data_IF_055809145572
#
_entry.id   IF_055809145572
#
_cell.length_a   1.000
_cell.length_b   1.000
_cell.length_c   1.000
_cell.angle_alpha   90.00
_cell.angle_beta   90.00
_cell.angle_gamma   90.00
#
_symmetry.space_group_name_H-M   'P 1'
#
loop_
_entity.id
_entity.type
_entity.pdbx_description
1 polymer ?
#
# COMPACT_ATOMS: atom_id res chain seq x y z
N UNK A 1 7.24 -34.06 -28.69
CA UNK A 1 7.46 -33.29 -27.58
C UNK A 1 6.19 -32.99 -26.82
N UNK A 2 5.38 -33.14 -25.60
CA UNK A 2 4.64 -32.17 -25.12
C UNK A 2 5.55 -31.16 -24.48
N UNK A 3 4.42 -30.07 -25.61
CA UNK A 3 4.66 -28.31 -24.68
C UNK A 3 4.52 -28.56 -23.53
N UNK A 4 5.41 -28.11 -21.98
CA UNK A 4 4.98 -27.34 -21.03
C UNK A 4 3.59 -26.67 -21.01
N UNK A 5 2.78 -27.09 -20.19
CA UNK A 5 1.00 -26.49 -19.93
C UNK A 5 1.58 -25.17 -19.76
N UNK A 6 0.87 -23.51 -19.65
CA UNK A 6 1.28 -22.28 -19.52
C UNK A 6 0.96 -22.30 -17.87
N UNK A 7 1.61 -21.93 -17.11
CA UNK A 7 1.34 -22.09 -15.17
C UNK A 7 -0.15 -21.06 -15.23
N UNK A 8 -0.44 -20.25 -16.34
CA UNK A 8 -1.63 -19.27 -16.01
C UNK A 8 -2.61 -20.53 -16.07
N UNK A 9 -2.99 -21.88 -16.91
CA UNK A 9 -3.74 -22.43 -16.94
C UNK A 9 -3.27 -24.27 -15.74
N UNK A 10 -2.37 -23.72 -14.53
CA UNK A 10 -2.22 -25.03 -13.84
C UNK A 10 -2.42 -24.13 -12.49
N UNK A 11 -2.02 -22.77 -12.47
CA UNK A 11 -2.17 -22.59 -11.05
C UNK A 11 -3.22 -21.96 -10.43
N UNK A 12 -4.22 -22.06 -9.42
CA UNK A 12 -4.59 -21.34 -8.80
C UNK A 12 -3.59 -20.52 -7.71
N UNK A 13 -4.39 -19.34 -8.04
CA UNK A 13 -3.48 -18.30 -7.08
C UNK A 13 -4.49 -18.34 -5.94
N UNK A 14 -3.26 -18.62 -4.77
CA UNK A 14 -3.86 -19.02 -3.20
C UNK A 14 -3.55 -17.50 -2.83
N UNK A 15 -4.32 -17.43 -1.89
CA UNK A 15 -4.38 -16.78 -0.53
C UNK A 15 -2.81 -15.96 -0.19
N UNK A 16 -1.75 -16.53 0.16
CA UNK A 16 -0.68 -16.35 0.22
C UNK A 16 0.27 -15.51 -0.82
N UNK A 17 -0.27 -16.58 -2.09
CA UNK A 17 0.58 -15.68 -3.46
C UNK A 17 -0.16 -14.15 -3.90
N UNK A 18 -1.40 -14.34 -3.48
CA UNK A 18 -2.44 -12.98 -3.83
C UNK A 18 -1.63 -11.77 -3.25
N UNK A 19 -1.67 -12.00 -1.79
CA UNK A 19 -0.89 -11.42 -0.79
C UNK A 19 0.93 -10.92 -1.47
N UNK A 20 1.39 -11.47 -1.95
CA UNK A 20 2.84 -11.34 -2.17
C UNK A 20 2.75 -10.62 -3.47
N UNK A 21 1.74 -11.32 -4.49
CA UNK A 21 1.42 -10.21 -5.90
C UNK A 21 1.03 -8.89 -5.57
N UNK A 22 0.17 -8.53 -4.76
CA UNK A 22 -0.15 -6.96 -4.21
C UNK A 22 1.12 -6.32 -3.72
N UNK A 23 1.72 -6.85 -2.88
CA UNK A 23 3.19 -6.43 -2.21
C UNK A 23 3.75 -5.47 -3.40
N UNK A 24 4.19 -6.96 -4.57
CA UNK A 24 4.77 -6.34 -5.77
C UNK A 24 4.45 -4.85 -6.40
N UNK A 25 2.79 -4.98 -6.71
CA UNK A 25 1.79 -4.08 -6.95
C UNK A 25 2.15 -2.80 -6.15
N UNK A 26 1.96 -2.68 -4.92
CA UNK A 26 2.11 -1.50 -4.18
C UNK A 26 3.14 -1.14 -4.16
N UNK A 27 4.41 -1.80 -3.97
CA UNK A 27 5.87 -1.34 -4.35
C UNK A 27 5.95 -1.02 -5.92
N UNK A 28 5.57 -1.10 -6.88
CA UNK A 28 5.35 -0.17 -8.10
C UNK A 28 4.25 1.26 -7.76
N UNK A 29 3.35 0.80 -7.46
CA UNK A 29 2.38 2.18 -7.27
C UNK A 29 3.77 3.25 -6.67
N UNK A 30 3.85 2.76 -5.36
CA UNK A 30 4.89 3.72 -4.39
C UNK A 30 5.63 4.34 -4.99
N UNK A 31 6.28 3.29 -5.82
CA UNK A 31 7.54 4.34 -6.86
C UNK A 31 6.50 5.01 -7.81
N UNK A 32 5.73 4.92 -8.51
CA UNK A 32 5.30 5.86 -8.94
C UNK A 32 4.70 7.08 -8.28
N UNK A 33 4.54 6.76 -7.36
CA UNK A 33 3.71 8.00 -6.25
C UNK A 33 4.66 8.93 -5.60
N UNK A 34 6.17 8.61 -5.72
CA UNK A 34 7.52 9.16 -5.37
C UNK A 34 7.88 10.66 -5.48
N UNK A 35 7.48 10.47 -6.85
CA UNK A 35 7.17 12.14 -7.24
C UNK A 35 5.84 13.24 -6.71
N UNK A 36 4.73 12.72 -6.55
CA UNK A 36 3.87 13.34 -5.32
C UNK A 36 4.18 13.30 -4.16
N UNK A 37 5.17 12.65 -3.37
CA UNK A 37 5.77 12.88 -1.70
C UNK A 37 6.97 13.40 -2.13
N UNK A 38 7.38 14.12 -3.15
CA UNK A 38 8.68 15.03 -3.67
C UNK A 38 7.93 16.55 -3.99
N UNK A 39 6.92 16.28 -4.37
CA UNK A 39 5.82 17.89 -5.11
C UNK A 39 5.43 18.31 -3.41
N UNK A 40 4.96 17.41 -2.49
CA UNK A 40 4.25 17.67 -1.11
C UNK A 40 5.82 18.31 -0.31
N UNK A 41 6.70 17.78 0.18
CA UNK A 41 8.13 18.09 0.55
C UNK A 41 8.65 19.75 0.09
N UNK A 42 8.28 19.44 -1.54
CA UNK A 42 8.52 20.98 -2.11
C UNK A 42 7.28 22.24 -1.35
N UNK A 43 6.48 21.45 -0.95
CA UNK A 43 5.41 22.52 -1.11
C UNK A 43 5.44 22.93 0.37
N UNK A 44 6.05 22.32 1.48
CA UNK A 44 6.54 22.49 2.12
C UNK A 44 7.11 23.31 2.79
N UNK A 45 8.39 23.13 1.88
CA UNK A 45 9.85 24.27 1.60
C UNK A 45 9.53 25.45 1.42
N UNK A 46 8.56 25.40 0.01
CA UNK A 46 7.96 26.62 -0.38
C UNK A 46 7.24 27.75 0.13
N UNK A 47 6.80 27.48 1.73
CA UNK A 47 6.21 28.16 2.88
C UNK A 47 4.37 27.93 2.54
N UNK A 48 4.10 29.03 3.60
CA UNK A 48 2.27 28.81 3.30
C UNK A 48 1.53 28.68 2.28
N UNK A 49 2.06 29.56 1.55
CA UNK A 49 1.24 30.09 -0.37
C UNK A 49 1.34 28.87 -1.05
N UNK A 50 2.65 28.32 -1.12
CA UNK A 50 3.12 26.96 -2.15
C UNK A 50 2.33 25.76 -1.24
N UNK A 51 2.03 25.75 0.04
CA UNK A 51 1.30 24.53 0.46
C UNK A 51 0.08 24.26 0.45
N UNK A 52 -0.57 25.68 0.28
CA UNK A 52 -1.98 25.95 0.03
C UNK A 52 -2.35 25.58 -1.09
N UNK A 53 -1.36 25.96 -2.30
CA UNK A 53 -1.92 25.81 -3.57
C UNK A 53 -1.57 23.85 -3.82
N UNK A 54 -0.97 23.11 -3.36
CA UNK A 54 -0.47 21.86 -3.56
C UNK A 54 -1.79 21.17 -2.44
N UNK A 55 -2.58 21.91 -1.53
CA UNK A 55 -3.32 21.34 -0.84
C UNK A 55 -4.76 21.70 -1.26
N UNK A 56 -4.91 22.52 -2.22
CA UNK A 56 -5.91 22.73 -3.03
C UNK A 56 -6.25 21.51 -4.61
N UNK A 57 -5.39 21.33 -4.98
CA UNK A 57 -5.40 20.37 -6.01
C UNK A 57 -5.51 19.02 -5.00
N UNK A 58 -5.05 18.58 -3.46
CA UNK A 58 -5.21 17.31 -3.10
C UNK A 58 -6.68 17.19 -2.50
N UNK A 59 -7.63 18.69 -2.27
CA UNK A 59 -8.59 18.12 -1.82
C UNK A 59 -10.14 18.16 -2.71
N UNK A 60 -9.52 18.46 -4.14
CA UNK A 60 -9.97 18.12 -5.43
C UNK A 60 -10.36 16.06 -5.16
N UNK A 61 -11.40 15.90 -5.93
CA UNK A 61 -11.93 14.50 -5.65
C UNK A 61 -10.83 13.40 -6.33
N UNK A 62 -9.76 13.51 -7.57
CA UNK A 62 -8.79 13.17 -8.23
C UNK A 62 -7.83 13.34 -7.07
N UNK A 63 -7.82 14.06 -6.43
CA UNK A 63 -6.88 14.62 -5.34
C UNK A 63 -6.56 13.00 -4.48
N UNK A 64 -8.07 13.34 -3.68
CA UNK A 64 -8.30 12.66 -2.44
C UNK A 64 -8.64 11.29 -2.84
N UNK A 65 -8.63 10.70 -4.10
CA UNK A 65 -8.86 9.42 -4.62
C UNK A 65 -6.95 8.59 -4.81
N UNK A 66 -6.06 9.60 -5.33
CA UNK A 66 -4.75 9.44 -5.33
C UNK A 66 -4.20 9.65 -4.15
N UNK A 67 -4.65 10.41 -3.12
CA UNK A 67 -3.75 10.38 -1.45
C UNK A 67 -3.91 8.97 -1.06
N UNK A 68 -5.55 8.80 -0.92
CA UNK A 68 -6.25 7.67 0.01
C UNK A 68 -5.18 6.25 -0.74
N UNK A 69 -5.13 6.53 -2.26
CA UNK A 69 -4.66 4.68 -2.95
C UNK A 69 -3.25 5.07 -2.57
N UNK A 70 -2.26 6.08 -2.49
CA UNK A 70 -1.18 6.11 -1.94
C UNK A 70 -0.97 5.62 -0.49
N UNK A 71 -1.76 6.44 0.53
CA UNK A 71 -1.78 5.79 1.49
C UNK A 71 -2.04 4.35 2.11
N UNK A 72 -2.88 3.49 1.30
CA UNK A 72 -3.20 2.72 0.93
C UNK A 72 -1.81 1.58 1.11
N UNK A 73 -1.17 1.83 -0.37
CA UNK A 73 0.10 1.57 -0.46
C UNK A 73 0.97 1.02 0.21
N UNK A 74 1.28 2.66 0.70
CA UNK A 74 2.38 2.44 1.88
C UNK A 74 2.20 1.74 3.18
N UNK A 75 0.51 2.16 3.91
CA UNK A 75 -0.26 1.11 4.94
C UNK A 75 0.43 -0.65 4.64
N UNK A 76 -0.14 -0.99 3.76
CA UNK A 76 -0.42 -2.34 2.60
C UNK A 76 1.42 -2.84 2.75
N UNK A 77 2.15 -2.15 2.08
CA UNK A 77 3.38 -2.32 1.79
C UNK A 77 4.39 -2.26 2.95
N UNK A 78 4.34 -1.72 3.96
CA UNK A 78 4.72 -1.71 5.35
C UNK A 78 4.50 -3.04 6.14
N UNK A 79 3.09 -3.20 6.40
CA UNK A 79 2.51 -4.44 6.86
C UNK A 79 2.78 -5.79 5.93
N UNK A 80 2.85 -6.05 5.10
CA UNK A 80 3.34 -7.26 4.46
C UNK A 80 4.79 -7.10 4.23
N UNK A 81 5.43 -6.16 4.27
CA UNK A 81 6.84 -6.14 3.90
C UNK A 81 7.59 -6.68 5.63
N UNK A 82 7.13 -6.26 6.78
CA UNK A 82 7.03 -6.86 8.05
C UNK A 82 7.02 -8.22 8.26
N UNK A 83 5.63 -8.87 7.22
CA UNK A 83 5.49 -10.00 7.16
C UNK A 83 6.36 -10.74 6.68
N UNK A 84 7.05 -10.20 5.34
CA UNK A 84 8.46 -11.16 4.91
C UNK A 84 9.16 -11.02 5.35
N UNK A 85 9.87 -10.15 5.91
CA UNK A 85 11.17 -9.93 7.02
C UNK A 85 10.62 -10.85 8.07
N UNK A 86 9.47 -11.36 7.90
CA UNK A 86 9.36 -12.28 9.61
C UNK A 86 9.62 -13.47 8.97
N UNK A 87 9.23 -13.81 8.22
CA UNK A 87 9.79 -14.96 6.86
C UNK A 87 11.36 -15.33 7.12
N UNK A 88 12.20 -14.47 6.22
CA UNK A 88 13.34 -14.50 6.39
C UNK A 88 14.10 -14.47 7.84
N UNK A 89 13.50 -14.40 8.64
CA UNK A 89 14.54 -14.62 10.16
C UNK A 89 13.63 -16.42 10.08
N UNK A 90 12.88 -17.06 9.37
CA UNK A 90 12.62 -18.50 9.19
C UNK A 90 11.38 -18.80 10.38
N UNK A 91 10.54 -17.28 10.50
CA UNK A 91 9.54 -17.31 11.48
C UNK A 91 7.71 -17.41 10.17
N UNK A 92 6.59 -18.34 11.27
CA UNK A 92 5.50 -18.20 10.56
C UNK A 92 5.39 -19.04 9.24
N UNK A 93 6.22 -19.87 8.65
CA UNK A 93 5.98 -20.61 7.96
C UNK A 93 5.03 -21.54 7.49
N UNK A 94 4.23 -22.33 8.99
CA UNK A 94 2.67 -23.15 8.65
C UNK A 94 1.47 -22.32 7.91
N UNK A 95 1.27 -23.06 7.61
CA UNK A 95 -0.19 -22.70 6.84
C UNK A 95 -0.62 -22.03 7.57
N UNK A 96 -1.09 -22.19 8.65
CA UNK A 96 -2.24 -21.66 9.42
C UNK A 96 -1.89 -20.48 9.93
N UNK A 97 -0.50 -20.14 9.82
CA UNK A 97 -0.22 -18.64 10.42
C UNK A 97 0.45 -17.98 9.54
N UNK A 98 0.54 -18.57 8.31
CA UNK A 98 1.02 -17.70 6.80
C UNK A 98 -0.68 -17.00 6.63
N UNK A 99 -1.95 -17.80 6.64
CA UNK A 99 -3.05 -17.37 6.63
C UNK A 99 -3.36 -16.39 7.84
N UNK A 100 -3.39 -16.78 8.98
CA UNK A 100 -3.81 -15.48 9.77
C UNK A 100 -2.71 -14.26 9.44
N UNK A 101 -1.72 -14.39 9.48
CA UNK A 101 -0.50 -13.14 9.64
C UNK A 101 -1.24 -12.38 7.87
N UNK A 102 -1.59 -13.62 7.42
CA UNK A 102 -2.20 -12.68 5.83
C UNK A 102 -2.96 -11.86 6.24
N UNK A 103 -3.78 -12.14 7.06
CA UNK A 103 -5.50 -11.53 7.32
C UNK A 103 -5.07 -10.38 7.73
N UNK A 104 -4.23 -10.75 9.02
CA UNK A 104 -3.45 -9.65 10.06
C UNK A 104 -3.14 -7.86 9.07
N UNK A 105 -2.54 -8.01 8.32
CA UNK A 105 -1.77 -7.70 7.23
C UNK A 105 -2.89 -6.93 6.15
N UNK A 106 -4.08 -7.40 6.09
CA UNK A 106 -4.98 -6.78 5.46
C UNK A 106 -5.90 -5.75 6.15
N UNK A 107 -6.39 -6.35 7.91
CA UNK A 107 -6.76 -5.63 8.36
C UNK A 107 -6.50 -4.13 9.18
N UNK A 108 -4.75 -4.59 9.19
CA UNK A 108 -4.19 -3.38 9.77
C UNK A 108 -3.59 -2.49 8.17
N UNK A 109 -3.52 -2.93 7.29
CA UNK A 109 -3.43 -1.59 6.19
C UNK A 109 -5.02 -1.18 6.15
N UNK A 110 -5.93 -1.64 6.01
CA UNK A 110 -7.46 -1.00 6.00
C UNK A 110 -7.42 0.18 7.52
N UNK A 111 -6.88 -0.40 8.42
CA UNK A 111 -7.15 0.35 9.52
C UNK A 111 -6.38 1.39 10.02
N UNK A 112 -5.16 1.46 9.50
CA UNK A 112 -4.04 2.21 9.19
C UNK A 112 -4.29 3.42 8.09
N UNK A 113 -4.44 3.11 6.90
CA UNK A 113 -5.45 3.91 5.74
C UNK A 113 -6.44 4.99 6.51
N UNK A 114 -7.44 3.80 7.06
CA UNK A 114 -9.15 4.57 7.89
C UNK A 114 -8.52 5.79 8.63
N UNK A 115 -7.13 5.48 9.57
CA UNK A 115 -6.92 6.48 10.28
C UNK A 115 -6.07 7.63 10.11
N UNK A 116 -5.29 7.34 9.12
CA UNK A 116 -4.25 8.35 8.41
C UNK A 116 -5.64 9.40 7.69
N UNK A 117 -6.91 8.75 6.93
CA UNK A 117 -7.55 9.73 6.40
C UNK A 117 -8.30 10.46 7.47
N UNK A 118 -9.01 9.73 8.22
CA UNK A 118 -9.61 10.51 9.56
C UNK A 118 -8.87 11.74 10.01
N UNK A 119 -7.71 11.93 9.91
CA UNK A 119 -6.63 12.43 10.63
C UNK A 119 -6.55 13.90 9.45
N UNK A 120 -6.52 13.55 8.67
CA UNK A 120 -6.00 14.54 7.64
C UNK A 120 -8.01 15.25 7.32
N UNK A 121 -8.82 14.28 7.64
CA UNK A 121 -10.58 15.10 6.49
C UNK A 121 -11.55 15.07 7.46
N UNK A 122 -11.07 14.24 8.52
CA UNK A 122 -12.16 13.91 8.93
C UNK A 122 -12.12 14.94 10.53
N UNK A 123 -11.30 15.95 10.41
CA UNK A 123 -11.10 16.99 11.70
C UNK A 123 -12.27 18.13 11.16
N UNK A 124 -12.99 18.83 11.97
CA UNK A 124 -13.45 19.70 11.49
C UNK A 124 -12.27 20.93 11.75
N UNK A 125 -12.82 22.08 10.80
CA UNK A 125 -11.91 22.75 11.08
C UNK A 125 -11.79 24.05 12.60
#
# INVERSE_FOLDING_TARGET
MQRPLSPFWIYRVGWTMGLSGSHRVTGMLLSLGAPLFVCWLLAIAGGAEAYAAFAVGMRHPLGMLVYAGFIFCIAYHLCNGMRHMGWDLGLGFDVATAKATGALVVVASLGLTALVLWCTFGRPA
#
